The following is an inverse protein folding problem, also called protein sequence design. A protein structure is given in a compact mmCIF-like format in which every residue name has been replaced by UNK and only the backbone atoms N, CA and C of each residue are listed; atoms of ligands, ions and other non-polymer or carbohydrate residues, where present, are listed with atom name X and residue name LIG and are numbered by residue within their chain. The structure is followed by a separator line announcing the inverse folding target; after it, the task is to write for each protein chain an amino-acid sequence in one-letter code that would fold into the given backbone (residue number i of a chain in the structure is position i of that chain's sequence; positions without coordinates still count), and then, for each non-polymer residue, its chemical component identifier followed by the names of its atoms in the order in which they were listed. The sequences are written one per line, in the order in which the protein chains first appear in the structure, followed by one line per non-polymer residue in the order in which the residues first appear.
data_IF_337632476689
#
_entry.id   IF_337632476689
#
_cell.length_a   1.000
_cell.length_b   1.000
_cell.length_c   1.000
_cell.angle_alpha   90.00
_cell.angle_beta   90.00
_cell.angle_gamma   90.00
#
_symmetry.space_group_name_H-M   'P 1'
#
loop_
_entity.id
_entity.type
_entity.pdbx_description
1 polymer ?
#
# COMPACT_ATOMS: atom_id res chain seq x y z
N UNK A 1 16.58 34.42 -27.41
CA UNK A 1 16.12 33.47 -27.59
C UNK A 1 16.11 32.05 -26.30
N UNK A 2 16.44 32.42 -25.35
CA UNK A 2 17.02 31.52 -24.25
C UNK A 2 15.69 30.95 -23.17
N UNK A 3 14.85 31.73 -22.83
CA UNK A 3 13.34 31.57 -22.64
C UNK A 3 12.80 30.78 -22.81
N UNK A 4 12.79 30.53 -24.25
CA UNK A 4 12.10 29.11 -24.88
C UNK A 4 12.73 27.50 -24.58
N UNK A 5 14.19 27.67 -24.21
CA UNK A 5 14.73 26.62 -23.74
C UNK A 5 14.31 25.80 -22.66
N UNK A 6 14.51 26.79 -21.60
CA UNK A 6 14.03 26.50 -20.25
C UNK A 6 12.85 26.17 -20.07
N UNK A 7 11.83 26.32 -20.86
CA UNK A 7 10.18 26.44 -20.96
C UNK A 7 10.26 24.86 -21.29
N UNK A 8 10.67 24.23 -22.40
CA UNK A 8 10.74 23.10 -22.74
C UNK A 8 11.25 22.03 -22.17
N UNK A 9 12.14 22.24 -21.29
CA UNK A 9 12.86 21.21 -20.47
C UNK A 9 12.85 21.33 -19.07
N UNK A 10 11.96 22.42 -18.60
CA UNK A 10 10.79 22.52 -17.38
C UNK A 10 9.58 21.57 -17.50
N UNK A 11 8.68 21.68 -18.81
CA UNK A 11 7.56 20.78 -19.55
C UNK A 11 8.50 19.45 -19.58
N UNK A 12 9.36 18.89 -20.12
CA UNK A 12 9.50 17.71 -19.74
C UNK A 12 9.56 17.14 -19.20
N UNK A 13 10.63 17.84 -17.74
CA UNK A 13 10.26 17.19 -16.00
C UNK A 13 9.33 17.07 -15.58
N UNK A 14 8.22 18.39 -15.99
CA UNK A 14 6.81 17.67 -15.21
C UNK A 14 6.04 16.91 -15.93
N UNK A 15 5.77 16.79 -17.03
CA UNK A 15 5.46 15.38 -17.91
C UNK A 15 6.44 14.00 -16.83
N UNK A 16 7.04 14.34 -16.75
CA UNK A 16 8.03 12.95 -16.10
C UNK A 16 7.52 12.58 -14.54
N UNK A 17 7.56 13.95 -13.63
CA UNK A 17 6.55 14.01 -12.80
C UNK A 17 5.57 13.19 -12.77
N UNK A 18 4.77 13.91 -13.45
CA UNK A 18 3.43 13.19 -13.93
C UNK A 18 2.90 11.64 -13.86
N UNK A 19 3.79 11.63 -14.53
CA UNK A 19 3.91 9.65 -14.83
C UNK A 19 4.53 8.75 -13.89
N UNK A 20 5.52 9.28 -13.26
CA UNK A 20 6.14 8.76 -11.80
C UNK A 20 4.69 8.78 -10.76
N UNK A 21 3.84 9.69 -10.58
CA UNK A 21 3.03 9.85 -9.56
C UNK A 21 2.05 9.00 -10.04
N UNK A 22 1.51 8.71 -11.17
CA UNK A 22 0.64 7.58 -11.79
C UNK A 22 1.43 6.57 -11.67
N UNK A 23 2.61 5.81 -11.72
CA UNK A 23 3.02 4.58 -11.80
C UNK A 23 3.41 4.09 -10.15
N UNK A 24 3.42 5.07 -9.13
CA UNK A 24 3.58 4.93 -7.95
C UNK A 24 1.83 4.53 -7.14
N UNK A 25 0.86 5.46 -7.74
CA UNK A 25 -0.32 5.50 -7.42
C UNK A 25 -0.78 3.98 -7.88
N UNK A 26 -0.07 3.65 -9.17
CA UNK A 26 -0.53 2.19 -9.65
C UNK A 26 0.14 1.24 -8.68
N UNK A 27 1.44 1.04 -7.91
CA UNK A 27 1.78 0.53 -7.37
C UNK A 27 1.46 0.23 -5.95
N UNK A 28 0.99 1.33 -5.05
CA UNK A 28 0.60 1.30 -4.25
C UNK A 28 -1.02 0.40 -4.54
N UNK A 29 -1.78 0.86 -5.52
CA UNK A 29 -3.00 -0.60 -5.70
C UNK A 29 -2.48 -1.78 -5.84
N UNK A 30 -1.20 -2.48 -6.68
CA UNK A 30 -1.01 -3.38 -6.44
C UNK A 30 -0.64 -4.14 -5.25
N UNK A 31 0.31 -3.38 -4.98
CA UNK A 31 0.85 -3.66 -3.28
C UNK A 31 -0.56 -4.04 -2.36
N UNK A 32 -1.16 -3.55 -1.92
CA UNK A 32 -2.69 -3.37 -1.40
C UNK A 32 -3.16 -4.52 -1.97
N UNK A 33 -3.55 -5.17 -2.97
CA UNK A 33 -4.05 -6.35 -3.33
C UNK A 33 -2.86 -7.26 -3.37
N UNK A 34 -2.23 -7.46 -3.30
CA UNK A 34 -0.82 -8.99 -3.29
C UNK A 34 -1.03 -8.81 -1.45
N UNK A 35 -0.95 -7.65 -0.45
CA UNK A 35 -1.09 -7.83 0.53
C UNK A 35 -2.20 -8.82 1.38
N UNK A 36 -3.74 -8.50 0.48
CA UNK A 36 -4.90 -8.47 0.58
C UNK A 36 -5.25 -10.20 0.46
N UNK A 37 -4.63 -10.73 -0.88
CA UNK A 37 -4.24 -11.85 -1.52
C UNK A 37 -3.39 -12.81 -0.50
N UNK A 38 -2.44 -12.28 -0.22
CA UNK A 38 -1.67 -13.15 1.27
C UNK A 38 -2.25 -13.43 2.41
N UNK A 39 -3.06 -12.49 2.66
CA UNK A 39 -3.86 -12.75 4.23
C UNK A 39 -5.11 -13.33 3.87
N UNK A 40 -5.57 -13.85 2.83
CA UNK A 40 -6.29 -14.47 2.55
C UNK A 40 -5.88 -15.97 2.63
N UNK A 41 -4.86 -16.26 1.78
CA UNK A 41 -4.28 -17.47 1.50
C UNK A 41 -3.26 -18.37 2.52
N UNK A 42 -3.78 -17.05 3.66
CA UNK A 42 -2.48 -17.67 4.68
C UNK A 42 -3.13 -18.27 6.10
N UNK A 43 -4.64 -18.16 5.67
CA UNK A 43 -5.17 -18.88 6.77
C UNK A 43 -5.14 -18.46 8.36
N UNK A 44 -3.95 -17.63 8.83
CA UNK A 44 -3.71 -17.28 10.05
C UNK A 44 -3.63 -15.91 9.58
N UNK A 45 -4.10 -15.09 10.47
CA UNK A 45 -3.98 -13.86 10.57
C UNK A 45 -2.52 -13.60 11.07
N UNK A 46 -2.03 -12.64 10.70
CA UNK A 46 -0.77 -11.95 10.65
C UNK A 46 -0.88 -10.51 10.83
N UNK A 47 -0.56 -9.84 11.87
CA UNK A 47 -0.56 -8.50 12.67
C UNK A 47 -0.47 -7.50 11.04
N UNK A 48 -1.22 -6.73 10.41
CA UNK A 48 -0.95 -5.88 9.44
C UNK A 48 0.17 -4.89 9.40
N UNK A 49 0.38 -4.83 10.93
CA UNK A 49 1.29 -3.47 11.03
C UNK A 49 2.75 -3.79 11.86
N UNK A 50 2.60 -5.16 12.17
CA UNK A 50 4.25 -5.57 12.59
C UNK A 50 4.62 -6.98 11.83
N UNK A 51 3.75 -7.68 11.44
CA UNK A 51 3.99 -9.26 10.73
C UNK A 51 3.45 -9.86 12.09
N UNK A 52 3.56 -10.23 13.01
CA UNK A 52 3.54 -10.79 14.55
C UNK A 52 2.24 -12.07 14.08
N UNK A 53 2.52 -13.12 14.35
CA UNK A 53 1.18 -13.95 14.43
C UNK A 53 0.07 -14.01 15.35
N UNK A 54 -1.00 -13.92 14.78
CA UNK A 54 -2.20 -13.19 15.90
C UNK A 54 -3.30 -14.83 16.22
N UNK A 55 -3.74 -14.78 16.89
CA UNK A 55 -4.66 -15.81 16.93
C UNK A 55 -6.10 -15.34 15.77
N UNK A 56 -6.57 -16.21 15.58
CA UNK A 56 -8.00 -15.94 14.39
C UNK A 56 -8.96 -14.58 15.45
N UNK A 57 -9.29 -15.19 16.23
CA UNK A 57 -9.97 -14.09 16.82
C UNK A 57 -9.24 -12.97 17.91
N UNK A 58 -8.37 -13.01 17.75
CA UNK A 58 -7.15 -11.50 18.54
C UNK A 58 -7.79 -10.56 17.47
N UNK A 59 -8.46 -9.67 18.90
CA UNK A 59 -9.43 -8.31 18.52
C UNK A 59 -7.95 -7.07 18.78
N UNK A 60 -6.37 -7.35 19.40
CA UNK A 60 -5.55 -6.67 19.56
C UNK A 60 -4.36 -7.55 19.17
N UNK A 61 -3.24 -6.94 18.53
CA UNK A 61 -1.95 -7.70 18.61
C UNK A 61 -1.10 -8.00 19.94
N UNK A 62 -0.73 -8.87 20.17
CA UNK A 62 -0.36 -9.08 21.34
C UNK A 62 1.53 -8.64 21.28
N UNK A 63 1.46 -8.25 20.25
CA UNK A 63 3.10 -8.07 20.04
C UNK A 63 3.42 -6.47 20.07
N UNK A 64 2.53 -6.06 19.14
CA UNK A 64 2.12 -3.98 18.69
C UNK A 64 1.24 -3.70 19.74
N UNK A 65 0.76 -4.37 20.29
CA UNK A 65 -0.53 -3.69 21.09
C UNK A 65 -1.86 -3.03 20.10
N UNK A 66 -1.53 -2.82 18.61
CA UNK A 66 -2.60 -2.37 17.95
C UNK A 66 -3.52 -3.10 17.80
N UNK A 67 -5.01 -2.47 17.74
CA UNK A 67 -6.15 -2.40 17.53
C UNK A 67 -6.42 -3.13 15.90
N UNK A 68 -6.76 -4.77 15.83
CA UNK A 68 -7.22 -5.33 14.60
C UNK A 68 -8.32 -5.19 13.60
N UNK A 69 -8.70 -5.03 12.63
CA UNK A 69 -9.52 -4.99 11.62
C UNK A 69 -10.69 -6.35 12.50
N UNK A 70 -11.34 -6.37 12.63
CA UNK A 70 -11.99 -7.44 12.61
C UNK A 70 -12.54 -8.51 11.26
N UNK A 71 -12.68 -9.36 10.70
CA UNK A 71 -12.61 -10.24 9.58
C UNK A 71 -14.56 -10.47 10.11
N UNK A 72 -15.30 -9.71 9.77
CA UNK A 72 -16.95 -10.19 9.91
C UNK A 72 -16.76 -11.25 8.92
N UNK A 73 -16.74 -12.48 9.81
CA UNK A 73 -17.46 -13.74 8.83
C UNK A 73 -18.85 -13.79 8.22
N UNK A 74 -18.68 -13.75 7.43
CA UNK A 74 -19.98 -13.94 6.79
C UNK A 74 -20.45 -15.33 6.49
N UNK A 75 -21.24 -15.97 7.08
CA UNK A 75 -22.14 -17.16 7.64
C UNK A 75 -22.82 -17.17 6.00
#
# INVERSE_FOLDING_TARGET
SEENFDQEKLKEKCKVIATLEEQVKQKEKELKQVYRESQEARGKRFCPYCEAKISDDAKFCNQCGKSLPVKIETN
#
